data_IF_250525186868
#
_entry.id   IF_250525186868
#
_cell.length_a   1.000
_cell.length_b   1.000
_cell.length_c   1.000
_cell.angle_alpha   90.00
_cell.angle_beta   90.00
_cell.angle_gamma   90.00
#
_symmetry.space_group_name_H-M   'P 1'
#
loop_
_entity.id
_entity.type
_entity.pdbx_description
1 polymer ?
#
# COMPACT_ATOMS: atom_id res chain seq x y z
N UNK A 1 28.85 -13.53 22.63
CA UNK A 1 27.85 -13.93 21.24
C UNK A 1 27.91 -15.47 20.70
N UNK A 2 29.23 -15.72 20.05
CA UNK A 2 29.52 -16.69 18.98
C UNK A 2 29.31 -18.07 19.47
N UNK A 3 28.77 -18.32 20.90
CA UNK A 3 28.20 -19.58 21.26
C UNK A 3 26.91 -20.41 20.24
N UNK A 4 25.62 -19.38 20.80
CA UNK A 4 24.67 -19.58 19.93
C UNK A 4 24.86 -19.33 18.53
N UNK A 5 25.70 -18.65 18.01
CA UNK A 5 26.16 -18.76 16.62
C UNK A 5 26.60 -19.90 16.02
N UNK A 6 26.89 -20.81 16.86
CA UNK A 6 27.76 -22.14 16.18
C UNK A 6 27.16 -23.19 15.06
N UNK A 7 26.20 -23.41 15.76
CA UNK A 7 24.82 -24.79 14.76
C UNK A 7 23.52 -23.88 14.76
N UNK A 8 23.33 -25.17 13.45
CA UNK A 8 21.41 -24.25 12.99
C UNK A 8 20.72 -24.64 14.34
N UNK A 9 20.30 -25.04 14.95
CA UNK A 9 19.76 -25.53 15.94
C UNK A 9 19.96 -24.34 17.46
N UNK A 10 20.79 -24.40 17.66
CA UNK A 10 21.24 -22.90 18.40
C UNK A 10 20.55 -22.13 17.37
N UNK A 11 20.72 -21.64 16.83
CA UNK A 11 20.32 -20.35 15.92
C UNK A 11 18.94 -20.20 15.67
N UNK A 12 18.03 -21.37 15.27
CA UNK A 12 16.52 -21.03 15.19
C UNK A 12 16.34 -21.24 16.96
N UNK A 13 16.72 -21.85 17.70
CA UNK A 13 16.35 -21.66 18.99
C UNK A 13 16.42 -20.19 19.62
N UNK A 14 17.25 -19.26 19.47
CA UNK A 14 17.54 -17.94 19.40
C UNK A 14 17.08 -17.22 18.51
N UNK A 15 16.87 -17.54 17.98
CA UNK A 15 16.05 -16.94 16.71
C UNK A 15 14.91 -15.30 17.66
N UNK A 16 15.05 -14.17 17.12
CA UNK A 16 13.81 -13.31 17.82
C UNK A 16 12.54 -13.26 16.75
N UNK A 17 12.58 -13.25 15.44
CA UNK A 17 11.86 -12.67 14.34
C UNK A 17 11.85 -13.96 13.03
N UNK A 18 10.40 -14.37 12.87
CA UNK A 18 10.43 -14.85 11.66
C UNK A 18 8.75 -14.38 10.79
N UNK A 19 9.28 -14.52 9.50
CA UNK A 19 8.33 -14.20 8.20
C UNK A 19 7.49 -15.54 7.56
N UNK A 20 6.41 -15.24 7.66
CA UNK A 20 5.11 -16.38 7.67
C UNK A 20 4.29 -15.36 6.21
N UNK A 21 3.70 -16.35 5.76
CA UNK A 21 2.43 -15.77 4.38
C UNK A 21 2.13 -14.48 5.37
N UNK A 22 1.56 -14.69 5.83
CA UNK A 22 0.44 -14.24 6.88
C UNK A 22 0.81 -12.56 7.41
N UNK A 23 2.09 -11.91 6.97
CA UNK A 23 3.45 -10.66 6.70
C UNK A 23 2.55 -10.29 5.55
N UNK A 24 2.28 -10.66 4.67
CA UNK A 24 2.63 -10.17 3.23
C UNK A 24 1.32 -9.57 2.62
N UNK A 25 1.13 -8.47 2.23
CA UNK A 25 0.03 -8.13 1.54
C UNK A 25 0.81 -7.72 0.36
N UNK A 26 -0.47 -8.03 -0.83
CA UNK A 26 0.28 -8.38 -2.47
C UNK A 26 -0.36 -6.54 -3.09
N UNK A 27 0.72 -5.61 -3.12
CA UNK A 27 -0.32 -4.88 -4.12
C UNK A 27 -0.22 -5.02 -5.63
N UNK A 28 -1.54 -4.94 -6.35
CA UNK A 28 -1.54 -5.35 -7.99
C UNK A 28 -2.59 -3.88 -8.81
N UNK A 29 -2.03 -4.00 -9.83
CA UNK A 29 -2.22 -3.00 -10.51
C UNK A 29 -3.52 -3.42 -11.38
N UNK A 30 -4.45 -2.04 -11.51
CA UNK A 30 -5.66 -3.02 -11.95
C UNK A 30 -6.00 -2.14 -13.49
N UNK A 31 -5.97 -2.82 -14.62
CA UNK A 31 -6.11 -1.98 -15.94
C UNK A 31 -7.94 -2.06 -16.46
N UNK A 32 -8.34 -1.39 -17.10
CA UNK A 32 -9.64 -1.35 -17.66
C UNK A 32 -9.35 -2.28 -19.10
N UNK A 33 -10.06 -3.10 -19.61
CA UNK A 33 -10.67 -3.71 -20.32
C UNK A 33 -10.47 -5.23 -20.13
N UNK A 34 -10.59 -5.99 -21.13
CA UNK A 34 -10.11 -7.74 -21.13
C UNK A 34 -9.27 -8.46 -21.51
N UNK A 35 -8.85 -9.46 -20.98
CA UNK A 35 -7.54 -10.04 -21.52
C UNK A 35 -6.28 -9.17 -21.87
N UNK A 36 -6.25 -7.96 -21.10
CA UNK A 36 -5.06 -7.39 -20.96
C UNK A 36 -4.47 -7.01 -20.04
N UNK A 37 -2.75 -7.47 -20.52
CA UNK A 37 -1.75 -7.39 -19.38
C UNK A 37 -0.59 -6.56 -20.01
N UNK A 38 0.04 -5.68 -18.94
CA UNK A 38 1.44 -4.58 -19.50
C UNK A 38 2.16 -4.68 -18.72
N UNK A 39 3.62 -4.39 -18.76
CA UNK A 39 4.42 -5.05 -18.59
C UNK A 39 5.21 -3.22 -17.96
N UNK A 40 5.95 -3.17 -16.49
CA UNK A 40 6.11 -1.83 -16.27
C UNK A 40 7.47 -2.35 -16.11
N UNK A 41 8.12 -1.08 -17.09
CA UNK A 41 9.61 -1.49 -17.48
C UNK A 41 10.60 -1.24 -16.00
N UNK A 42 9.95 -0.12 -15.25
CA UNK A 42 10.76 0.44 -14.15
C UNK A 42 10.75 -0.67 -12.36
N UNK A 43 9.35 -1.86 -13.26
CA UNK A 43 8.83 -2.88 -12.23
C UNK A 43 9.11 -3.91 -12.63
N UNK A 44 10.15 -4.76 -12.85
CA UNK A 44 10.38 -5.85 -14.25
C UNK A 44 10.02 -7.41 -13.36
N UNK A 45 8.54 -8.01 -13.90
CA UNK A 45 8.42 -8.83 -13.21
C UNK A 45 6.92 -8.26 -12.69
N UNK A 46 6.68 -7.06 -12.15
CA UNK A 46 5.37 -6.58 -11.74
C UNK A 46 4.58 -6.26 -12.97
N UNK A 47 3.17 -6.35 -13.49
CA UNK A 47 2.29 -6.46 -14.38
C UNK A 47 1.55 -5.53 -13.93
N UNK A 48 0.53 -4.98 -15.01
CA UNK A 48 -0.65 -4.16 -15.05
C UNK A 48 -1.54 -4.84 -15.46
N UNK A 49 -2.93 -5.27 -14.79
CA UNK A 49 -3.82 -6.63 -15.57
C UNK A 49 -4.78 -6.25 -15.13
N UNK A 50 -6.22 -6.66 -17.03
CA UNK A 50 -7.09 -6.48 -16.74
C UNK A 50 -7.64 -7.57 -15.43
N UNK A 51 -9.09 -7.33 -15.10
CA UNK A 51 -9.98 -7.63 -13.93
C UNK A 51 -9.91 -9.02 -13.94
N UNK A 52 -10.25 -10.18 -15.01
CA UNK A 52 -10.31 -11.29 -16.00
C UNK A 52 -8.65 -11.97 -15.58
N UNK A 53 -7.62 -11.03 -15.90
CA UNK A 53 -5.95 -11.49 -15.57
C UNK A 53 -5.48 -11.64 -14.16
N UNK A 54 -6.27 -10.10 -13.48
CA UNK A 54 -5.95 -10.22 -12.00
C UNK A 54 -7.02 -11.23 -11.09
N UNK A 55 -7.91 -12.12 -11.71
CA UNK A 55 -8.55 -12.93 -11.03
C UNK A 55 -7.48 -14.41 -11.14
N UNK A 56 -6.91 -14.63 -11.82
CA UNK A 56 -5.94 -16.07 -12.20
C UNK A 56 -4.51 -15.43 -11.20
N UNK A 57 -4.08 -14.50 -11.08
CA UNK A 57 -3.65 -13.73 -9.97
C UNK A 57 -3.60 -14.06 -8.11
N UNK A 58 -4.80 -13.25 -8.33
CA UNK A 58 -5.88 -13.80 -6.59
C UNK A 58 -5.22 -15.07 -6.50
N UNK A 59 -6.45 -16.00 -7.45
CA UNK A 59 -6.78 -17.60 -6.85
C UNK A 59 -4.71 -18.11 -6.43
N UNK A 60 -3.68 -17.57 -7.29
CA UNK A 60 -2.29 -17.36 -7.27
C UNK A 60 -1.86 -17.20 -6.00
N UNK A 61 -2.19 -16.02 -5.74
CA UNK A 61 -2.29 -15.40 -3.84
C UNK A 61 -2.80 -15.94 -2.67
N UNK A 62 -4.02 -16.74 -3.05
CA UNK A 62 -4.62 -17.94 -2.32
C UNK A 62 -4.12 -18.92 -2.03
N UNK A 63 -3.69 -19.96 -2.93
CA UNK A 63 -2.83 -20.99 -2.83
C UNK A 63 -1.69 -20.87 -2.38
N UNK A 64 -0.79 -19.67 -2.09
CA UNK A 64 0.26 -19.46 -1.18
C UNK A 64 0.09 -18.95 -0.53
N UNK A 65 -1.17 -18.78 0.54
CA UNK A 65 -1.77 -18.47 1.82
C UNK A 65 -1.33 -16.69 1.68
N UNK A 66 -1.37 -16.08 0.88
CA UNK A 66 -0.88 -14.30 1.11
C UNK A 66 -2.68 -14.34 1.37
N UNK A 67 -2.45 -13.36 3.27
CA UNK A 67 -3.74 -13.00 3.42
C UNK A 67 -4.67 -12.41 2.66
N UNK A 68 -4.29 -10.53 1.73
CA UNK A 68 -4.80 -9.41 1.49
C UNK A 68 -4.22 -9.02 0.12
N UNK A 69 -4.57 -8.55 -0.55
CA UNK A 69 -4.70 -7.87 -2.31
C UNK A 69 -4.39 -6.34 -1.81
N UNK A 70 -3.68 -5.35 -1.82
CA UNK A 70 -3.52 -4.47 -2.34
C UNK A 70 -4.07 -3.67 -3.59
N UNK A 71 -5.27 -3.09 -4.02
CA UNK A 71 -5.70 -2.61 -5.40
C UNK A 71 -5.42 -1.13 -5.62
N UNK A 72 -4.66 -1.29 -6.67
CA UNK A 72 -3.92 0.31 -7.18
C UNK A 72 -5.01 0.17 -9.10
N UNK A 73 -5.84 1.21 -9.44
CA UNK A 73 -6.36 1.66 -9.91
C UNK A 73 -5.40 2.15 -11.12
N UNK A 74 -5.14 1.92 -12.54
CA UNK A 74 -4.78 2.33 -13.40
C UNK A 74 -5.44 3.07 -14.37
N UNK A 75 -6.35 4.07 -14.19
CA UNK A 75 -7.10 5.37 -14.93
C UNK A 75 -6.78 5.88 -16.31
N UNK A 76 -7.27 5.56 -17.22
CA UNK A 76 -6.44 6.29 -18.06
C UNK A 76 -7.34 6.87 -19.14
N UNK A 77 -8.45 7.10 -18.72
CA UNK A 77 -9.84 8.00 -19.45
C UNK A 77 -10.60 8.30 -18.04
N UNK A 78 -11.28 9.60 -18.52
CA UNK A 78 -12.10 10.14 -17.26
C UNK A 78 -10.88 10.84 -16.01
N UNK A 79 -10.19 11.03 -16.43
CA UNK A 79 -9.58 11.84 -15.20
C UNK A 79 -10.24 13.58 -15.14
N UNK A 80 -10.44 14.01 -14.10
CA UNK A 80 -10.90 15.10 -13.98
C UNK A 80 -10.62 16.16 -13.01
N UNK A 81 -10.71 17.31 -12.67
CA UNK A 81 -10.29 18.24 -12.16
C UNK A 81 -10.97 17.88 -10.46
N UNK A 82 -12.19 17.51 -10.43
CA UNK A 82 -13.07 17.05 -9.43
C UNK A 82 -12.64 15.79 -9.02
N UNK A 83 -12.14 14.95 -9.35
CA UNK A 83 -11.59 13.04 -9.22
C UNK A 83 -12.82 12.60 -9.30
N UNK A 84 -14.24 12.45 -9.82
CA UNK A 84 -15.18 12.16 -9.87
C UNK A 84 -15.77 10.59 -10.18
N UNK A 85 -14.45 10.14 -10.65
CA UNK A 85 -14.13 8.52 -11.05
C UNK A 85 -13.66 7.71 -9.64
N UNK A 86 -12.85 8.92 -8.77
CA UNK A 86 -13.20 8.07 -7.61
C UNK A 86 -14.14 7.51 -6.95
N UNK A 87 -15.16 7.94 -6.96
CA UNK A 87 -16.40 7.53 -6.09
C UNK A 87 -17.44 6.72 -7.52
N UNK A 88 -17.30 6.30 -8.66
CA UNK A 88 -18.07 6.30 -9.51
C UNK A 88 -18.32 4.59 -8.81
N UNK A 89 -19.64 4.28 -8.68
CA UNK A 89 -20.01 3.09 -8.53
C UNK A 89 -19.59 1.88 -9.31
N UNK A 90 -19.84 2.23 -10.84
CA UNK A 90 -19.02 1.55 -11.73
C UNK A 90 -17.65 1.64 -12.42
N UNK A 91 -17.10 2.29 -11.11
CA UNK A 91 -15.72 2.29 -11.63
C UNK A 91 -14.73 0.89 -11.33
N UNK A 92 -13.86 1.07 -12.32
CA UNK A 92 -12.75 0.17 -12.04
C UNK A 92 -12.52 -0.45 -10.51
N UNK A 93 -11.99 0.02 -9.39
CA UNK A 93 -12.33 -0.31 -7.94
C UNK A 93 -13.22 -1.10 -7.93
N UNK A 94 -14.11 -0.50 -7.40
CA UNK A 94 -15.58 -1.11 -6.58
C UNK A 94 -16.43 -2.03 -7.91
N UNK A 95 -16.00 -2.12 -8.96
CA UNK A 95 -15.87 -3.47 -9.85
C UNK A 95 -15.35 -4.27 -9.63
N UNK A 96 -13.66 -4.24 -9.55
CA UNK A 96 -12.66 -5.36 -9.33
C UNK A 96 -12.56 -5.94 -7.80
N UNK A 97 -13.37 -5.27 -6.85
CA UNK A 97 -13.83 -5.34 -5.40
C UNK A 97 -15.06 -6.39 -5.36
N UNK A 98 -16.06 -5.91 -6.08
CA UNK A 98 -17.18 -6.35 -6.32
C UNK A 98 -17.04 -8.11 -6.36
N UNK A 99 -16.19 -7.75 -7.41
CA UNK A 99 -16.06 -9.58 -8.31
C UNK A 99 -14.61 -10.28 -7.51
N UNK A 100 -13.41 -9.61 -6.57
CA UNK A 100 -12.73 -10.38 -6.09
C UNK A 100 -13.33 -10.80 -4.92
N UNK A 101 -14.21 -10.37 -4.24
CA UNK A 101 -14.76 -10.68 -3.10
C UNK A 101 -15.92 -11.73 -3.66
N UNK A 102 -16.51 -11.72 -4.54
CA UNK A 102 -17.43 -12.92 -5.36
C UNK A 102 -16.73 -14.27 -5.31
N UNK A 103 -15.30 -14.09 -5.90
CA UNK A 103 -14.78 -15.33 -6.22
C UNK A 103 -13.82 -15.65 -4.93
N UNK A 104 -13.36 -15.05 -4.23
CA UNK A 104 -12.25 -15.35 -3.39
C UNK A 104 -12.82 -14.29 -1.87
N UNK A 105 -13.71 -15.06 -1.07
CA UNK A 105 -14.63 -14.69 0.02
C UNK A 105 -13.39 -14.03 1.50
N UNK A 106 -12.86 -15.19 1.15
CA UNK A 106 -11.73 -15.30 2.59
C UNK A 106 -10.68 -14.42 2.25
N UNK A 107 -10.42 -13.77 1.22
CA UNK A 107 -9.18 -12.88 0.56
C UNK A 107 -9.11 -11.41 0.65
N UNK A 108 -8.42 -11.12 1.75
CA UNK A 108 -8.68 -9.47 2.29
C UNK A 108 -8.57 -8.83 1.18
N UNK A 109 -8.87 -7.73 0.67
CA UNK A 109 -9.28 -6.65 -0.39
C UNK A 109 -8.95 -5.65 0.43
N UNK A 110 -8.14 -4.68 0.13
CA UNK A 110 -7.86 -3.19 0.41
C UNK A 110 -7.94 -2.32 -0.78
N UNK A 111 -8.80 -1.26 -0.84
CA UNK A 111 -8.44 -0.27 -1.52
C UNK A 111 -7.54 1.20 -1.30
N UNK A 112 -6.93 1.29 -2.00
CA UNK A 112 -6.53 2.59 -1.65
C UNK A 112 -7.52 3.83 -2.00
N UNK A 113 -7.53 4.56 -1.15
CA UNK A 113 -8.13 6.21 -0.88
C UNK A 113 -7.36 7.51 -1.04
N UNK A 114 -7.14 7.47 -2.40
CA UNK A 114 -6.50 9.20 -2.99
C UNK A 114 -6.61 8.91 -4.45
N UNK A 115 -6.69 10.54 -4.25
CA UNK A 115 -7.43 11.35 -5.38
C UNK A 115 -5.91 11.25 -7.15
N UNK A 116 -4.82 10.96 -6.80
CA UNK A 116 -3.52 10.84 -7.62
C UNK A 116 -3.74 10.11 -8.50
N UNK A 117 -4.43 8.73 -8.93
CA UNK A 117 -4.94 8.06 -9.99
C UNK A 117 -6.11 9.42 -10.83
N UNK A 118 -6.87 9.86 -10.73
CA UNK A 118 -7.95 10.23 -10.81
C UNK A 118 -8.03 11.94 -11.36
N UNK A 119 -7.06 12.29 -10.78
CA UNK A 119 -6.96 14.01 -11.01
C UNK A 119 -6.11 14.05 -12.35
N UNK A 120 -6.64 15.43 -12.74
CA UNK A 120 -5.89 15.79 -14.17
C UNK A 120 -4.10 15.95 -13.59
N UNK A 121 -3.84 17.08 -12.52
CA UNK A 121 -3.20 17.19 -12.00
C UNK A 121 -1.31 15.88 -11.46
N UNK A 122 -2.50 15.06 -11.11
CA UNK A 122 -1.53 13.93 -9.88
C UNK A 122 -1.08 14.22 -8.89
N UNK A 123 -1.93 15.16 -8.53
CA UNK A 123 -2.39 15.25 -6.93
C UNK A 123 -2.92 14.26 -5.95
N UNK A 124 -2.98 14.15 -4.89
CA UNK A 124 -3.61 13.04 -3.87
C UNK A 124 -5.02 13.93 -3.50
N UNK A 125 -5.16 15.34 -4.02
CA UNK A 125 -6.30 15.80 -3.79
C UNK A 125 -6.22 16.83 -4.85
N UNK A 126 -8.16 17.58 -4.30
CA UNK A 126 -8.35 18.72 -5.19
C UNK A 126 -7.16 20.13 -5.51
N UNK A 127 -6.87 20.78 -6.34
CA UNK A 127 -6.02 21.70 -6.26
C UNK A 127 -6.89 23.02 -6.37
N UNK A 128 -6.41 24.00 -5.62
CA UNK A 128 -6.92 25.43 -5.95
C UNK A 128 -5.69 26.23 -7.33
N UNK A 129 -6.44 27.64 -7.57
CA UNK A 129 -5.73 28.53 -9.40
C UNK A 129 -4.31 28.43 -8.21
N UNK A 130 -3.68 28.67 -7.42
CA UNK A 130 -2.41 28.12 -7.19
C UNK A 130 -1.35 27.25 -7.31
N UNK A 131 -2.62 26.07 -7.09
CA UNK A 131 -1.84 24.40 -7.20
C UNK A 131 -1.71 23.78 -5.91
N UNK A 132 -2.28 24.43 -5.14
CA UNK A 132 -2.33 24.47 -3.75
C UNK A 132 -3.35 22.89 -3.48
N UNK A 133 -2.84 22.22 -2.50
CA UNK A 133 -3.91 20.84 -2.38
C UNK A 133 -5.17 21.11 -1.44
N UNK A 134 -6.09 21.73 -1.20
CA UNK A 134 -7.15 21.87 -0.55
C UNK A 134 -7.79 20.75 0.22
N UNK A 135 -7.50 20.89 1.65
CA UNK A 135 -7.67 19.94 2.57
C UNK A 135 -8.88 19.58 2.60
N UNK A 136 -10.01 19.97 3.28
CA UNK A 136 -11.14 19.93 3.50
C UNK A 136 -11.76 19.26 2.41
N UNK A 137 -11.74 20.27 1.05
CA UNK A 137 -12.86 20.20 0.15
C UNK A 137 -12.27 18.75 -0.24
N UNK A 138 -10.63 18.05 -0.24
CA UNK A 138 -10.37 16.98 -0.89
C UNK A 138 -10.90 15.72 -0.03
N UNK A 139 -11.03 15.84 1.89
CA UNK A 139 -11.81 15.14 2.68
C UNK A 139 -13.24 14.77 1.97
N UNK A 140 -13.95 15.48 1.29
CA UNK A 140 -15.42 15.58 1.04
C UNK A 140 -15.28 14.77 -0.03
N UNK A 141 -14.26 14.65 -0.99
CA UNK A 141 -14.12 13.63 -2.24
C UNK A 141 -13.33 12.47 -1.61
N UNK A 142 -12.79 12.43 -0.68
CA UNK A 142 -12.35 11.03 -0.08
C UNK A 142 -13.17 10.11 0.93
N UNK A 143 -14.40 10.57 1.22
CA UNK A 143 -15.13 10.30 1.96
C UNK A 143 -16.62 9.35 1.13
N UNK A 144 -16.60 10.28 -0.26
CA UNK A 144 -17.33 9.49 -1.46
C UNK A 144 -16.38 8.56 -1.84
N UNK A 145 -15.46 8.01 -1.88
CA UNK A 145 -14.51 7.26 -2.49
C UNK A 145 -14.70 5.86 -1.26
N UNK A 146 -14.42 6.28 -0.23
CA UNK A 146 -14.01 5.52 0.87
C UNK A 146 -15.59 5.03 1.32
N UNK A 147 -16.67 5.39 1.12
CA UNK A 147 -18.23 4.89 1.15
C UNK A 147 -17.85 3.80 -0.01
N UNK A 148 -18.05 4.54 -1.27
CA UNK A 148 -18.10 3.53 -2.37
C UNK A 148 -17.19 1.90 -2.52
N UNK A 149 -16.60 2.40 -1.91
CA UNK A 149 -15.16 1.03 -1.82
C UNK A 149 -15.96 0.15 -0.37
N UNK A 150 -16.42 0.52 0.24
CA UNK A 150 -16.73 0.13 0.99
C UNK A 150 -18.79 -0.88 0.83
N UNK A 151 -19.36 0.51 0.21
CA UNK A 151 -20.74 -0.46 -0.55
C UNK A 151 -20.04 -1.60 -1.71
N UNK A 152 -18.88 -1.50 -2.46
CA UNK A 152 -18.76 -2.50 -3.11
C UNK A 152 -17.89 -3.70 -2.59
N UNK A 153 -17.70 -3.66 -1.02
CA UNK A 153 -17.66 -4.86 -0.31
C UNK A 153 -16.33 -4.81 0.51
N UNK A 154 -15.42 -3.75 0.24
CA UNK A 154 -14.29 -3.43 0.43
C UNK A 154 -13.94 -4.23 1.57
N UNK A 155 -13.11 -4.50 2.45
CA UNK A 155 -12.78 -4.83 3.71
C UNK A 155 -12.13 -3.61 4.79
N UNK A 156 -11.17 -3.56 3.61
CA UNK A 156 -10.11 -2.52 4.33
C UNK A 156 -10.03 -1.41 3.44
N UNK A 157 -10.43 -0.06 3.82
CA UNK A 157 -9.91 0.99 2.83
C UNK A 157 -8.90 1.63 3.82
N UNK A 158 -7.85 2.12 2.73
CA UNK A 158 -6.57 2.73 3.19
C UNK A 158 -6.28 4.21 2.36
N UNK A 159 -6.79 4.76 3.17
CA UNK A 159 -6.10 6.71 2.69
C UNK A 159 -4.63 6.97 3.15
N UNK A 160 -4.45 6.88 1.92
CA UNK A 160 -3.21 7.49 1.23
C UNK A 160 -2.67 8.71 0.54
N UNK A 161 -3.57 9.69 1.30
CA UNK A 161 -3.87 11.21 0.84
C UNK A 161 -2.99 12.17 1.52
N UNK A 162 -2.51 11.49 3.41
CA UNK A 162 -1.92 12.82 3.95
C UNK A 162 -2.92 14.30 4.24
N UNK A 163 -3.63 14.02 4.13
CA UNK A 163 -5.06 15.32 4.09
C UNK A 163 -4.92 15.54 5.89
N UNK A 164 -4.93 16.28 6.59
CA UNK A 164 -5.31 16.59 7.78
C UNK A 164 -6.67 15.83 8.47
N UNK A 165 -7.10 15.32 9.16
CA UNK A 165 -8.31 14.85 9.86
C UNK A 165 -9.26 14.21 9.06
N UNK A 166 -8.34 13.49 7.54
CA UNK A 166 -8.98 12.56 6.46
C UNK A 166 -9.78 11.30 7.66
N UNK A 167 -8.44 10.50 8.47
CA UNK A 167 -9.37 9.05 9.12
C UNK A 167 -10.78 9.55 9.89
N UNK A 168 -10.80 10.62 10.90
CA UNK A 168 -11.60 10.80 11.55
C UNK A 168 -12.75 10.93 10.65
N UNK A 169 -13.13 11.55 9.59
CA UNK A 169 -14.24 12.05 8.72
C UNK A 169 -14.24 11.09 7.98
N UNK A 170 -13.46 10.35 7.41
CA UNK A 170 -13.25 8.69 6.82
C UNK A 170 -14.59 7.78 7.70
N UNK A 171 -13.68 7.52 9.39
CA UNK A 171 -14.30 7.00 10.16
C UNK A 171 -15.91 7.11 10.66
N UNK A 172 -16.37 8.55 10.80
CA UNK A 172 -17.29 8.71 11.20
C UNK A 172 -17.95 8.90 9.84
N UNK A 173 -18.23 8.72 8.73
CA UNK A 173 -18.75 8.89 7.26
C UNK A 173 -19.52 6.83 7.56
N UNK A 174 -18.45 6.03 7.20
CA UNK A 174 -18.33 4.65 7.53
C UNK A 174 -19.47 4.10 8.67
N UNK A 175 -19.58 4.54 9.72
CA UNK A 175 -20.27 4.53 11.08
C UNK A 175 -21.69 4.57 11.11
N UNK A 176 -21.84 6.08 10.08
CA UNK A 176 -23.01 6.23 10.09
C UNK A 176 -23.78 6.04 8.61
N UNK A 177 -23.23 5.28 7.72
CA UNK A 177 -23.99 4.42 6.53
C UNK A 177 -24.03 3.36 6.70
N UNK A 178 -23.41 2.28 8.04
CA UNK A 178 -23.76 1.34 9.03
C UNK A 178 -22.53 0.68 8.23
N UNK A 179 -21.48 0.39 7.98
CA UNK A 179 -20.33 0.12 7.60
C UNK A 179 -19.31 -0.03 8.42
N UNK A 180 -19.96 -0.73 9.87
CA UNK A 180 -19.01 -0.96 10.95
C UNK A 180 -17.55 -1.96 10.97
N UNK A 181 -17.81 -2.41 10.30
CA UNK A 181 -16.29 -3.72 10.08
C UNK A 181 -15.72 -3.65 8.93
N UNK A 182 -15.60 -2.33 7.94
CA UNK A 182 -14.68 -1.47 7.10
C UNK A 182 -13.45 -1.13 8.19
N UNK A 183 -12.31 -1.84 8.03
CA UNK A 183 -11.51 -1.25 8.80
C UNK A 183 -10.32 -0.53 7.90
N UNK A 184 -10.09 0.73 8.60
CA UNK A 184 -9.14 1.82 7.96
C UNK A 184 -7.86 1.49 8.67
N UNK A 185 -6.91 1.05 7.18
CA UNK A 185 -5.32 1.10 7.45
C UNK A 185 -5.09 2.87 6.77
N UNK A 186 -4.82 3.45 7.96
CA UNK A 186 -4.00 4.40 7.81
C UNK A 186 -2.85 4.81 7.54
N UNK A 187 -2.63 5.46 6.33
CA UNK A 187 -1.02 5.63 5.60
C UNK A 187 -0.15 7.17 6.64
N UNK A 188 -0.12 6.63 8.13
CA UNK A 188 -0.24 7.79 8.89
C UNK A 188 1.05 8.51 8.96
N UNK A 189 2.40 7.85 8.56
CA UNK A 189 3.76 8.54 8.17
C UNK A 189 4.06 8.00 6.75
N UNK A 190 3.32 8.89 5.70
CA UNK A 190 3.68 8.61 4.48
C UNK A 190 4.67 9.83 3.79
N UNK A 191 5.74 9.48 3.65
CA UNK A 191 7.10 10.93 3.15
C UNK A 191 6.70 11.10 1.77
N UNK A 192 7.57 12.56 1.76
CA UNK A 192 7.70 13.00 0.75
C UNK A 192 9.00 12.74 -0.18
N UNK A 193 8.98 10.91 -0.70
CA UNK A 193 10.09 10.60 -1.07
C UNK A 193 10.48 10.16 -2.12
N UNK A 194 11.86 10.24 -2.92
CA UNK A 194 12.26 9.88 -4.10
C UNK A 194 11.72 8.51 -4.57
N UNK A 195 11.45 7.80 -3.62
CA UNK A 195 11.79 5.95 -4.07
C UNK A 195 10.06 5.50 -4.54
N UNK A 196 9.32 6.56 -4.73
CA UNK A 196 7.82 6.36 -5.50
C UNK A 196 8.27 5.99 -6.96
N UNK A 197 9.25 7.13 -7.86
CA UNK A 197 9.41 6.73 -9.13
C UNK A 197 8.80 5.52 -10.17
N UNK A 198 8.82 4.63 -9.60
CA UNK A 198 8.55 3.49 -10.92
C UNK A 198 6.97 2.95 -10.04
N UNK A 199 6.29 3.43 -9.29
CA UNK A 199 4.97 3.37 -8.98
C UNK A 199 3.92 4.50 -9.77
N UNK A 200 4.61 5.80 -9.71
CA UNK A 200 4.03 6.79 -10.69
C UNK A 200 4.16 6.57 -12.17
N UNK A 201 5.07 5.31 -12.53
CA UNK A 201 4.59 4.75 -13.79
C UNK A 201 3.90 3.92 -13.91
N UNK A 202 3.97 3.30 -12.94
CA UNK A 202 2.76 2.44 -13.04
C UNK A 202 1.26 2.31 -13.03
N UNK A 203 1.17 3.06 -12.27
CA UNK A 203 0.08 3.93 -12.57
C UNK A 203 -0.55 5.22 -13.29
N UNK A 204 0.57 5.73 -13.95
CA UNK A 204 0.32 6.41 -14.90
C UNK A 204 0.00 7.66 -14.66
N UNK A 205 0.63 8.09 -13.55
CA UNK A 205 0.22 9.69 -12.77
C UNK A 205 1.85 10.39 -12.63
N UNK A 206 2.66 9.37 -13.79
CA UNK A 206 4.00 10.40 -13.71
C UNK A 206 3.88 11.79 -14.17
N UNK A 207 3.49 11.77 -15.72
CA UNK A 207 2.93 12.40 -16.48
C UNK A 207 2.04 13.98 -15.97
N UNK A 208 1.07 13.23 -15.49
CA UNK A 208 0.14 14.56 -14.37
C UNK A 208 1.00 15.04 -13.52
N UNK A 209 1.63 14.60 -12.39
CA UNK A 209 2.31 15.45 -11.42
C UNK A 209 3.36 16.05 -12.13
N UNK A 210 4.30 15.64 -13.10
CA UNK A 210 5.38 16.73 -14.10
C UNK A 210 6.29 16.76 -12.92
N UNK A 211 6.60 18.36 -12.68
CA UNK A 211 7.43 18.73 -12.05
C UNK A 211 7.40 18.84 -10.34
N UNK A 212 5.85 18.51 -10.53
CA UNK A 212 5.01 19.24 -8.92
C UNK A 212 5.72 18.21 -8.09
N UNK A 213 5.76 18.41 -6.85
CA UNK A 213 5.91 17.84 -5.35
C UNK A 213 4.69 17.27 -4.86
N UNK A 214 4.68 17.14 -3.81
CA UNK A 214 3.81 16.38 -2.81
C UNK A 214 3.92 16.93 -1.25
N UNK A 215 5.36 17.82 -1.13
CA UNK A 215 5.70 18.11 -0.07
C UNK A 215 5.41 19.12 1.17
N UNK A 216 3.76 19.37 0.57
CA UNK A 216 3.06 20.24 1.18
C UNK A 216 2.32 19.59 2.00
N UNK A 217 1.93 17.78 1.95
CA UNK A 217 1.28 17.46 2.98
C UNK A 217 1.89 16.02 2.96
N UNK A 218 2.93 15.30 2.41
CA UNK A 218 3.70 14.22 2.45
C UNK A 218 4.92 14.58 3.19
N UNK A 219 5.25 14.15 4.19
CA UNK A 219 5.72 14.47 5.69
C UNK A 219 7.54 14.39 4.87
N UNK A 220 8.14 15.24 5.84
CA UNK A 220 9.91 15.91 5.53
C UNK A 220 10.37 14.63 5.53
N UNK A 221 11.26 13.66 4.76
CA UNK A 221 12.13 12.71 5.26
C UNK A 221 12.98 12.88 6.47
N UNK A 222 13.60 14.26 6.68
CA UNK A 222 14.42 14.34 7.89
C UNK A 222 13.37 14.30 8.98
N UNK A 223 11.84 13.74 9.52
CA UNK A 223 11.49 13.85 10.55
C UNK A 223 11.16 12.69 11.18
N UNK A 224 11.47 12.62 12.76
CA UNK A 224 10.91 10.93 12.69
C UNK A 224 10.06 11.40 14.16
N UNK A 225 10.11 12.46 14.98
CA UNK A 225 9.32 12.54 16.17
C UNK A 225 7.54 13.33 15.21
N UNK A 226 7.87 13.68 14.38
CA UNK A 226 6.38 14.55 13.60
C UNK A 226 5.64 13.08 13.24
N UNK A 227 6.17 12.06 12.78
CA UNK A 227 5.30 10.62 12.78
C UNK A 227 4.63 10.08 13.69
N UNK A 228 5.49 10.19 14.79
CA UNK A 228 4.64 9.86 16.25
C UNK A 228 3.57 11.20 16.53
N UNK A 229 3.28 12.16 16.13
CA UNK A 229 2.12 12.65 16.24
C UNK A 229 1.18 11.93 15.21
N UNK A 230 1.67 11.76 13.93
CA UNK A 230 0.36 11.78 13.38
C UNK A 230 0.11 10.47 12.87
N UNK A 231 0.69 9.44 13.89
CA UNK A 231 0.10 8.34 13.91
C UNK A 231 -0.71 8.50 15.07
N UNK A 232 -0.08 8.98 16.06
CA UNK A 232 -1.21 9.02 17.59
C UNK A 232 -2.56 9.82 16.82
N UNK A 233 -2.55 10.85 16.14
CA UNK A 233 -3.94 11.65 15.59
C UNK A 233 -4.75 10.87 14.75
N UNK A 234 -4.12 9.95 13.87
CA UNK A 234 -4.87 8.41 13.09
C UNK A 234 -5.36 7.81 14.30
N UNK A 235 -4.56 7.36 15.25
CA UNK A 235 -5.32 5.98 16.33
C UNK A 235 -6.33 6.85 16.84
N UNK A 236 -6.35 8.32 17.42
CA UNK A 236 -7.64 8.92 18.23
C UNK A 236 -8.94 8.88 16.91
N UNK A 237 -8.61 9.28 15.97
CA UNK A 237 -9.34 9.54 15.07
C UNK A 237 -10.17 8.09 14.67
N UNK A 238 -9.34 6.81 14.87
CA UNK A 238 -10.07 5.56 14.74
C UNK A 238 -9.27 4.91 13.93
N UNK A 239 -8.18 4.51 13.37
CA UNK A 239 -7.61 3.98 12.63
C UNK A 239 -7.23 2.73 13.04
N UNK A 240 -7.64 1.68 12.65
CA UNK A 240 -7.94 0.36 12.81
C UNK A 240 -6.01 -0.12 12.63
N UNK A 241 -5.40 0.47 11.42
CA UNK A 241 -4.11 -0.12 11.65
C UNK A 241 -3.12 1.27 10.68
N UNK A 242 -2.11 1.30 11.02
CA UNK A 242 -0.90 2.35 10.96
C UNK A 242 -0.26 1.88 9.88
N UNK A 243 0.39 3.09 9.05
CA UNK A 243 1.29 1.99 8.11
C UNK A 243 2.04 3.11 7.72
N UNK A 244 3.45 3.09 7.77
CA UNK A 244 4.69 3.85 7.67
C UNK A 244 4.80 3.58 6.02
N UNK A 245 5.51 4.87 5.09
CA UNK A 245 5.85 4.33 3.87
C UNK A 245 6.45 5.38 2.85
N UNK A 246 7.78 5.21 2.69
CA UNK A 246 8.45 4.23 2.09
C UNK A 246 8.66 3.10 3.26
N UNK A 247 9.33 1.86 3.62
CA UNK A 247 9.71 0.72 4.13
C UNK A 247 11.07 1.11 4.63
N UNK A 248 11.91 -0.10 4.03
CA UNK A 248 13.28 0.08 4.31
C UNK A 248 13.68 1.34 4.89
N UNK A 249 13.82 2.22 4.04
CA UNK A 249 14.51 3.46 4.53
C UNK A 249 13.94 4.15 5.83
N UNK A 250 12.88 3.50 6.12
CA UNK A 250 12.13 4.07 7.74
C UNK A 250 12.07 2.99 8.53
N UNK A 251 12.66 2.30 8.63
CA UNK A 251 12.47 0.84 9.55
C UNK A 251 12.86 1.22 10.57
N UNK A 252 13.42 2.87 11.03
CA UNK A 252 13.84 3.42 12.78
C UNK A 252 12.56 4.18 12.97
N UNK A 253 11.55 4.58 12.02
CA UNK A 253 9.88 5.19 12.52
C UNK A 253 8.99 3.49 12.44
N UNK A 254 9.06 2.77 11.59
CA UNK A 254 8.46 1.45 11.97
C UNK A 254 8.84 1.17 13.10
N UNK A 255 10.16 1.24 13.49
CA UNK A 255 10.41 0.68 15.13
C UNK A 255 9.57 1.77 15.90
N UNK A 256 9.92 2.82 16.14
CA UNK A 256 9.43 3.76 17.31
C UNK A 256 7.73 4.17 16.83
N UNK A 257 7.67 3.95 16.14
CA UNK A 257 5.44 3.28 15.40
C UNK A 257 4.97 2.09 16.79
N UNK A 258 6.09 0.97 16.72
CA UNK A 258 5.29 0.31 16.98
C UNK A 258 6.05 -0.34 18.45
N UNK A 259 6.98 0.99 19.04
CA UNK A 259 7.52 0.87 20.40
C UNK A 259 6.60 1.59 21.69
N UNK A 260 6.27 2.93 20.92
CA UNK A 260 5.13 3.89 21.69
C UNK A 260 3.84 3.53 21.37
N UNK A 261 3.35 2.91 20.02
CA UNK A 261 1.98 2.86 20.11
C UNK A 261 1.14 1.52 20.80
N UNK A 262 2.23 0.39 20.12
CA UNK A 262 1.69 -1.21 20.31
C UNK A 262 1.27 -1.61 19.54
N UNK A 263 0.43 -0.77 18.75
CA UNK A 263 -0.62 -1.29 17.63
C UNK A 263 -0.55 -1.48 16.21
N UNK A 264 -1.20 -2.55 15.47
CA UNK A 264 -0.84 -3.00 14.50
C UNK A 264 -0.75 -2.13 13.14
N UNK A 265 0.74 -2.50 13.22
CA UNK A 265 1.47 -1.34 12.37
C UNK A 265 2.22 -1.91 11.31
N UNK A 266 1.79 -1.72 10.02
CA UNK A 266 2.14 -2.12 8.66
C UNK A 266 3.36 -1.29 8.33
N UNK A 267 4.40 -1.60 7.58
CA UNK A 267 5.06 -0.61 6.51
C UNK A 267 4.90 -1.13 4.72
N UNK A 268 5.37 -0.18 4.17
CA UNK A 268 5.30 -0.78 2.38
C UNK A 268 6.63 -0.26 1.45
N UNK A 269 7.08 -1.67 1.58
CA UNK A 269 8.54 -1.92 0.50
C UNK A 269 8.06 -1.27 -0.75
N UNK A 270 8.03 0.02 -0.57
CA UNK A 270 7.42 0.66 -2.21
C UNK A 270 8.67 0.59 -3.67
N UNK A 271 7.72 0.73 -4.44
CA UNK A 271 8.07 0.19 -6.07
C UNK A 271 9.44 0.52 -6.32
N UNK A 272 10.42 1.42 -5.69
CA UNK A 272 12.22 2.15 -5.51
C UNK A 272 12.61 0.88 -4.81
N UNK A 273 12.00 0.41 -3.88
CA UNK A 273 12.83 -0.86 -2.91
C UNK A 273 12.96 -1.92 -3.47
N UNK A 274 11.32 -2.26 -4.26
CA UNK A 274 11.71 -3.54 -5.25
C UNK A 274 12.22 -3.13 -6.10
N UNK A 275 12.24 -1.99 -7.20
CA UNK A 275 13.38 -1.76 -8.50
C UNK A 275 14.77 -2.26 -8.31
N UNK A 276 15.14 -1.47 -7.17
CA UNK A 276 16.53 -1.28 -6.80
C UNK A 276 16.78 -2.24 -6.38
N UNK A 277 16.00 -3.33 -5.47
CA UNK A 277 16.64 -4.72 -5.46
C UNK A 277 16.34 -5.63 -6.81
N UNK A 278 15.03 -5.51 -7.07
CA UNK A 278 15.13 -6.41 -8.45
C UNK A 278 16.60 -6.14 -9.31
N UNK A 279 16.93 -4.81 -9.67
CA UNK A 279 17.92 -4.38 -10.81
C UNK A 279 18.94 -5.23 -10.11
N UNK A 280 19.43 -5.26 -8.81
CA UNK A 280 20.97 -5.68 -8.12
C UNK A 280 20.56 -7.31 -8.53
N UNK A 281 19.40 -8.13 -8.69
CA UNK A 281 19.66 -9.44 -8.33
C UNK A 281 19.72 -9.77 -10.00
N UNK A 282 18.82 -8.86 -11.37
CA UNK A 282 19.13 -9.42 -12.07
C UNK A 282 20.60 -9.26 -12.99
N UNK A 283 21.16 -8.59 -12.34
CA UNK A 283 22.54 -8.33 -12.67
C UNK A 283 23.58 -8.85 -11.57
N UNK A 284 23.05 -10.04 -11.19
CA UNK A 284 23.71 -10.72 -10.44
C UNK A 284 24.79 -10.32 -9.29
N UNK A 285 24.29 -9.07 -8.46
CA UNK A 285 25.05 -8.40 -7.55
C UNK A 285 24.99 -9.09 -6.16
N UNK A 286 23.40 -9.44 -6.30
CA UNK A 286 22.73 -10.08 -5.34
C UNK A 286 22.32 -11.21 -5.30
N UNK A 287 22.06 -12.00 -4.33
CA UNK A 287 20.98 -13.56 -4.30
C UNK A 287 20.02 -12.87 -4.24
N UNK A 288 18.94 -13.04 -5.24
CA UNK A 288 17.34 -13.24 -4.68
C UNK A 288 16.68 -14.19 -4.05
N UNK A 289 17.51 -15.25 -3.83
CA UNK A 289 16.49 -16.08 -3.06
C UNK A 289 16.98 -15.86 -1.47
N UNK A 290 17.70 -14.81 -1.11
CA UNK A 290 18.45 -14.97 0.22
C UNK A 290 17.65 -13.20 0.56
N UNK A 291 18.30 -12.49 -0.84
CA UNK A 291 17.72 -10.50 -0.36
C UNK A 291 16.32 -10.48 -0.12
N UNK A 292 15.77 -11.27 -1.22
CA UNK A 292 13.72 -10.82 -0.82
C UNK A 292 13.93 -11.43 0.54
N UNK A 293 13.87 -12.11 1.18
CA UNK A 293 13.63 -12.88 2.84
C UNK A 293 13.71 -11.94 3.53
N UNK A 294 15.59 -11.73 3.39
CA UNK A 294 16.50 -10.84 4.63
C UNK A 294 15.87 -9.40 4.64
N UNK A 295 14.98 -8.58 3.61
CA UNK A 295 14.61 -7.29 3.24
C UNK A 295 13.01 -7.62 3.91
N UNK A 296 12.12 -8.63 4.01
CA UNK A 296 11.09 -8.81 4.48
C UNK A 296 11.17 -8.93 5.63
N UNK A 297 12.00 -10.05 6.16
CA UNK A 297 12.58 -9.81 7.77
C UNK A 297 13.00 -8.64 8.51
N UNK A 298 13.94 -7.90 7.86
CA UNK A 298 14.09 -6.54 8.56
C UNK A 298 12.76 -5.84 8.89
N UNK A 299 11.64 -5.97 8.03
CA UNK A 299 10.19 -5.20 8.73
C UNK A 299 9.68 -5.77 9.87
N UNK A 300 10.15 -7.19 10.10
CA UNK A 300 9.49 -7.78 10.56
C UNK A 300 10.41 -7.68 11.96
N UNK A 301 11.86 -7.36 12.37
CA UNK A 301 12.42 -7.05 13.04
C UNK A 301 12.22 -5.59 13.69
N UNK A 302 12.02 -4.93 12.49
CA UNK A 302 11.57 -3.84 13.13
C UNK A 302 10.08 -3.51 13.63
N UNK A 303 9.81 -4.33 13.42
CA UNK A 303 8.12 -4.01 14.59
C UNK A 303 6.89 -4.59 13.17
N UNK A 304 7.04 -4.66 12.08
CA UNK A 304 5.69 -4.78 11.16
C UNK A 304 4.92 -6.01 11.48
N UNK A 305 3.78 -5.71 11.78
CA UNK A 305 2.84 -6.53 11.48
C UNK A 305 2.37 -7.38 10.05
N UNK A 306 2.56 -6.69 9.28
CA UNK A 306 2.36 -6.88 8.00
C UNK A 306 2.83 -5.49 6.85
N UNK A 307 3.47 -6.18 5.90
CA UNK A 307 4.34 -5.58 4.57
C UNK A 307 3.49 -5.51 3.17
N UNK A 308 2.88 -4.69 2.71
CA UNK A 308 3.00 -4.62 1.67
C UNK A 308 4.14 -4.41 0.46
N UNK A 309 4.38 -5.80 0.22
CA UNK A 309 5.70 -5.81 -1.08
C UNK A 309 5.22 -6.20 -2.32
N UNK A 310 5.59 -6.01 -3.53
CA UNK A 310 6.22 -6.16 -4.98
C UNK A 310 6.47 -7.72 -4.71
N UNK A 311 6.96 -7.64 -3.70
CA UNK A 311 7.91 -9.88 -3.85
C UNK A 311 6.85 -10.55 -3.25
N UNK A 312 5.44 -10.04 -2.70
CA UNK A 312 4.31 -10.89 -1.89
C UNK A 312 4.27 -12.99 -2.49
N UNK A 313 4.37 -12.80 -3.51
CA UNK A 313 4.54 -13.99 -4.31
C UNK A 313 5.67 -14.33 -4.87
N UNK A 314 6.60 -14.10 -4.62
CA UNK A 314 7.65 -15.11 -4.89
C UNK A 314 8.35 -15.12 -3.26
N UNK A 315 8.33 -14.42 -2.21
CA UNK A 315 8.74 -14.39 -1.36
C UNK A 315 7.82 -15.84 -0.34
N UNK A 316 6.52 -15.60 -0.67
CA UNK A 316 5.84 -16.69 -0.61
C UNK A 316 6.03 -18.21 -0.95
N UNK A 317 6.20 -18.28 -1.85
CA UNK A 317 6.78 -19.53 -2.90
C UNK A 317 8.31 -19.60 -1.71
N UNK A 318 9.02 -19.21 -1.70
CA UNK A 318 9.91 -19.34 -1.45
C UNK A 318 10.16 -19.45 0.22
N UNK A 319 9.17 -19.45 0.96
CA UNK A 319 8.45 -19.96 2.46
C UNK A 319 8.10 -21.14 2.21
N UNK A 320 7.12 -21.55 1.41
CA UNK A 320 6.42 -23.00 1.37
C UNK A 320 7.72 -24.56 0.27
N UNK A 321 8.92 -23.63 0.33
CA UNK A 321 9.72 -24.61 -0.16
C UNK A 321 10.94 -25.00 1.05
N UNK A 322 10.74 -24.16 1.90
CA UNK A 322 11.88 -24.45 3.01
C UNK A 322 11.07 -25.91 4.35
#
# INVERSE_FOLDING_TARGET
>A
MRRMRRDDFSRRLMRENTLTADDLIYPVFVLEGENREQEISSMRGIKRQSLDLLLKTAERAVQLGIPMLALFPVVTQNKTADAQEAYNPEGLVQTAVRTLRREFPELGIMTDVALDPYTLSGQDGLTDDTGYVLNDETIEVLIKQALSHAEAGAQVVAPSDMMDGRIGAIRQALEQHGHIHTRIMAYSAKYASAFYGPFRDAVGSAGNLGKSTKDQYQQDPANSDEALHEVALDLQEGADMVMVKPGMPYLDVVRRVKDEFGVPTYAYQVSGEYAMLQAAIEHGWLDGDKVILESLLAFKRAGADGILTYFALQAAEQLQRK
#
